data_IF_061947710818
#
_entry.id   IF_061947710818
#
_cell.length_a   1.000
_cell.length_b   1.000
_cell.length_c   1.000
_cell.angle_alpha   90.00
_cell.angle_beta   90.00
_cell.angle_gamma   90.00
#
_symmetry.space_group_name_H-M   'P 1'
#
loop_
_entity.id
_entity.type
_entity.pdbx_description
1 polymer ?
#
# COMPACT_ATOMS: atom_id res chain seq x y z
N UNK A 1 -35.03 23.22 -38.44
CA UNK A 1 -34.99 22.78 -37.14
C UNK A 1 -34.50 21.37 -37.53
N UNK A 2 -33.50 21.21 -38.43
CA UNK A 2 -32.94 19.21 -38.97
C UNK A 2 -30.91 19.66 -38.18
N UNK A 3 -30.61 21.11 -38.89
CA UNK A 3 -29.26 21.77 -38.04
C UNK A 3 -28.81 21.60 -36.55
N UNK A 4 -29.92 22.10 -35.69
CA UNK A 4 -29.99 21.97 -34.11
C UNK A 4 -30.05 20.61 -33.76
N UNK A 5 -30.42 19.46 -34.38
CA UNK A 5 -30.68 18.16 -33.77
C UNK A 5 -29.18 17.22 -34.20
N UNK A 6 -28.56 18.11 -35.12
CA UNK A 6 -27.06 17.41 -35.76
C UNK A 6 -25.91 17.78 -34.90
N UNK A 7 -26.44 19.45 -34.62
CA UNK A 7 -25.46 19.91 -33.81
C UNK A 7 -25.55 19.27 -32.14
N UNK A 8 -27.15 18.44 -32.09
CA UNK A 8 -26.87 17.79 -30.15
C UNK A 8 -26.36 16.90 -30.44
N UNK A 9 -26.61 16.04 -31.45
CA UNK A 9 -26.30 14.90 -31.69
C UNK A 9 -24.47 14.79 -32.23
N UNK A 10 -23.65 15.97 -32.42
CA UNK A 10 -22.65 15.54 -31.96
C UNK A 10 -21.91 16.15 -30.88
N UNK A 11 -22.37 17.30 -30.18
CA UNK A 11 -21.96 17.02 -28.61
C UNK A 11 -22.18 16.07 -27.46
N UNK A 12 -23.60 14.57 -27.78
CA UNK A 12 -23.48 13.83 -27.29
C UNK A 12 -22.29 13.06 -27.53
N UNK A 13 -21.92 12.44 -28.95
CA UNK A 13 -20.78 12.29 -29.10
C UNK A 13 -19.81 12.50 -29.03
N UNK A 14 -19.13 13.48 -28.70
CA UNK A 14 -18.05 14.18 -28.73
C UNK A 14 -18.09 13.83 -26.65
N UNK A 15 -19.10 14.45 -25.98
CA UNK A 15 -18.91 14.57 -24.63
C UNK A 15 -19.37 12.81 -24.09
N UNK A 16 -20.00 11.85 -24.52
CA UNK A 16 -19.44 10.43 -24.65
C UNK A 16 -17.90 9.55 -24.67
N UNK A 17 -17.27 10.37 -25.35
CA UNK A 17 -16.04 10.33 -25.78
C UNK A 17 -15.05 10.29 -24.53
N UNK A 18 -15.40 12.24 -23.95
CA UNK A 18 -14.77 12.86 -22.88
C UNK A 18 -15.16 12.12 -21.38
N UNK A 19 -16.23 11.38 -21.40
CA UNK A 19 -16.53 10.98 -20.11
C UNK A 19 -15.79 9.59 -20.13
N UNK A 20 -15.85 8.62 -21.21
CA UNK A 20 -15.07 7.15 -20.63
C UNK A 20 -13.42 7.22 -20.96
N UNK A 21 -13.05 7.91 -21.53
CA UNK A 21 -11.49 8.20 -21.18
C UNK A 21 -11.15 8.83 -19.83
N UNK A 22 -11.61 9.56 -18.78
CA UNK A 22 -10.94 9.66 -17.93
C UNK A 22 -10.81 8.32 -17.03
N UNK A 23 -11.93 7.04 -16.97
CA UNK A 23 -11.76 5.87 -16.51
C UNK A 23 -11.18 5.10 -16.47
N UNK A 24 -10.20 4.69 -17.75
CA UNK A 24 -9.11 3.75 -18.05
C UNK A 24 -7.79 4.66 -17.91
N UNK A 25 -7.65 5.34 -16.95
CA UNK A 25 -5.99 6.11 -16.43
C UNK A 25 -6.30 5.98 -15.62
N UNK A 26 -6.51 5.51 -14.25
CA UNK A 26 -6.42 5.27 -13.21
C UNK A 26 -4.49 3.86 -12.67
N UNK A 27 -3.95 4.68 -11.96
CA UNK A 27 -3.22 3.90 -11.74
C UNK A 27 -3.42 2.63 -10.55
N UNK A 28 -3.54 1.43 -11.00
CA UNK A 28 -3.69 0.09 -10.48
C UNK A 28 -2.80 -0.09 -8.66
N UNK A 29 -3.27 -0.08 -7.39
CA UNK A 29 -3.19 -0.09 -6.03
C UNK A 29 -3.54 -1.32 -5.41
N UNK A 30 -2.15 -2.36 -5.30
CA UNK A 30 -2.94 -3.89 -4.38
C UNK A 30 -1.88 -3.80 -3.57
N UNK A 31 -2.15 -3.76 -2.27
CA UNK A 31 -2.07 -4.30 -1.20
C UNK A 31 -3.10 -5.53 -0.34
N UNK A 32 -2.51 -5.90 1.04
CA UNK A 32 -3.18 -6.82 1.93
C UNK A 32 -3.92 -5.42 2.49
N UNK A 33 -5.79 -5.69 3.03
CA UNK A 33 -6.20 -4.40 4.06
C UNK A 33 -5.92 -4.67 5.19
N UNK A 34 -5.79 -6.06 5.51
CA UNK A 34 -5.78 -6.29 7.04
C UNK A 34 -4.57 -6.76 7.33
N UNK A 35 -3.53 -6.11 8.45
CA UNK A 35 -2.64 -6.15 8.74
C UNK A 35 -2.42 -6.77 10.89
N UNK A 36 -1.45 -7.18 11.06
CA UNK A 36 -1.59 -7.09 12.42
C UNK A 36 -0.55 -6.20 12.93
N UNK A 37 -1.14 -5.16 14.12
CA UNK A 37 0.35 -4.09 14.41
C UNK A 37 1.35 -5.09 14.53
N UNK A 38 3.03 -3.90 13.92
CA UNK A 38 4.06 -4.68 14.14
C UNK A 38 4.31 -4.85 12.82
N UNK A 39 3.53 -5.33 12.18
CA UNK A 39 3.72 -5.98 10.35
C UNK A 39 4.27 -4.74 9.53
N UNK A 40 4.44 -5.19 8.55
CA UNK A 40 4.61 -4.54 7.75
C UNK A 40 4.11 -4.15 6.46
N UNK A 41 3.50 -2.88 6.39
CA UNK A 41 1.82 -2.82 5.22
C UNK A 41 3.44 -2.58 3.42
N UNK A 42 2.99 -3.54 2.93
CA UNK A 42 3.20 -3.87 1.40
C UNK A 42 2.22 -3.35 0.55
N UNK A 43 2.65 -2.39 -0.73
CA UNK A 43 1.82 -1.62 -1.44
C UNK A 43 2.53 -1.73 -2.78
N UNK A 44 2.04 -2.89 -3.92
CA UNK A 44 3.02 -2.40 -5.77
C UNK A 44 1.70 -1.72 -5.75
N UNK A 45 2.18 -0.69 -6.79
CA UNK A 45 1.94 0.36 -7.69
C UNK A 45 1.91 -0.19 -8.75
N UNK A 46 0.83 0.50 -10.51
CA UNK A 46 1.16 -0.01 -11.31
C UNK A 46 0.68 1.56 -12.22
N UNK A 47 1.56 2.52 -12.20
CA UNK A 47 0.91 3.83 -12.28
C UNK A 47 0.72 3.67 -14.11
N UNK A 48 -0.24 4.71 -14.20
CA UNK A 48 -0.23 4.81 -16.07
C UNK A 48 0.10 5.74 -16.48
N UNK A 49 1.04 6.47 -15.96
CA UNK A 49 2.04 7.63 -16.40
C UNK A 49 3.19 7.15 -15.55
N UNK A 50 4.61 7.46 -16.20
CA UNK A 50 5.99 7.28 -15.16
C UNK A 50 5.99 8.11 -14.50
N UNK A 51 6.18 8.08 -12.53
CA UNK A 51 6.56 8.47 -11.60
C UNK A 51 7.71 9.05 -11.47
N UNK A 52 7.90 10.26 -10.68
CA UNK A 52 9.60 10.09 -10.42
C UNK A 52 9.31 10.07 -8.88
N UNK A 53 8.06 10.70 -8.39
CA UNK A 53 7.77 10.57 -6.73
C UNK A 53 6.40 9.51 -6.01
N UNK A 54 6.67 8.78 -5.71
CA UNK A 54 5.52 8.17 -4.61
C UNK A 54 6.00 8.44 -3.38
N UNK A 55 4.40 8.53 -2.61
CA UNK A 55 4.90 8.63 -1.03
C UNK A 55 3.60 8.19 -0.96
N UNK A 56 3.61 7.84 0.72
CA UNK A 56 2.07 7.28 1.23
C UNK A 56 1.97 7.74 2.50
N UNK A 57 1.02 7.56 3.12
CA UNK A 57 0.72 7.67 4.51
C UNK A 57 -0.40 7.05 5.07
N UNK A 58 -0.18 6.71 6.35
CA UNK A 58 -1.28 5.92 7.35
C UNK A 58 -1.66 7.32 8.01
N UNK A 59 -3.27 7.34 8.39
CA UNK A 59 -3.89 8.85 9.28
C UNK A 59 -4.59 8.03 9.61
N UNK A 60 -4.68 8.37 11.24
CA UNK A 60 -5.81 7.93 12.05
C UNK A 60 -7.19 9.11 12.01
N UNK A 61 -8.45 8.77 12.84
CA UNK A 61 -9.39 9.58 12.77
C UNK A 61 -9.38 10.80 12.85
N UNK A 62 -7.76 11.49 13.66
CA UNK A 62 -8.06 12.60 13.75
C UNK A 62 -7.52 13.06 12.08
N UNK A 63 -7.03 12.42 11.04
CA UNK A 63 -6.88 12.56 10.11
C UNK A 63 -5.09 12.92 10.20
N UNK A 64 -4.53 12.64 11.31
CA UNK A 64 -3.07 12.89 11.30
C UNK A 64 -2.18 11.82 11.16
N UNK A 65 -1.29 11.55 10.62
CA UNK A 65 -0.22 11.03 10.15
C UNK A 65 0.27 9.97 10.94
N UNK A 66 0.07 8.69 11.59
CA UNK A 66 0.89 7.38 12.39
C UNK A 66 1.62 6.68 11.36
N UNK A 67 1.65 6.71 10.22
CA UNK A 67 3.00 6.30 9.59
C UNK A 67 3.44 7.42 8.22
N UNK A 68 4.27 7.46 8.06
CA UNK A 68 4.73 7.78 6.45
C UNK A 68 5.78 6.92 5.36
N UNK A 69 6.08 7.42 4.25
CA UNK A 69 6.85 6.52 3.88
C UNK A 69 7.33 7.26 1.98
N UNK A 70 8.37 6.49 1.33
CA UNK A 70 8.35 7.08 0.32
C UNK A 70 8.65 5.47 -0.70
N UNK A 71 8.43 5.33 -1.80
CA UNK A 71 8.44 4.28 -2.18
C UNK A 71 9.66 4.64 -3.27
N UNK A 72 9.68 3.66 -4.17
CA UNK A 72 10.63 3.38 -5.23
C UNK A 72 9.83 2.19 -6.18
N UNK A 73 10.88 2.67 -7.26
CA UNK A 73 10.66 1.83 -8.66
C UNK A 73 11.32 0.34 -8.05
N UNK A 74 10.76 -0.95 -8.62
CA UNK A 74 11.21 -2.36 -8.96
C UNK A 74 11.83 -2.23 -10.17
N UNK A 75 10.96 -1.87 -11.37
CA UNK A 75 11.99 -2.11 -12.61
C UNK A 75 10.91 -1.37 -13.59
N UNK A 76 11.22 -1.41 -14.51
CA UNK A 76 10.27 -1.04 -15.93
C UNK A 76 10.09 -2.27 -16.57
N UNK A 77 8.77 -2.85 -16.74
CA UNK A 77 7.79 -3.47 -18.26
C UNK A 77 6.84 -2.53 -18.92
N UNK A 78 7.46 -2.67 -19.72
CA UNK A 78 6.91 -2.36 -21.35
C UNK A 78 6.65 -0.48 -21.37
N UNK A 79 7.48 -0.33 -20.31
CA UNK A 79 8.17 1.50 -20.32
C UNK A 79 6.61 1.80 -18.98
N UNK A 80 6.19 1.09 -18.69
CA UNK A 80 5.34 1.35 -17.17
C UNK A 80 6.61 1.02 -16.15
N UNK A 81 6.94 1.65 -15.07
CA UNK A 81 7.37 1.42 -13.77
C UNK A 81 6.83 1.00 -12.83
N UNK A 82 6.45 -0.54 -12.10
CA UNK A 82 6.33 -0.78 -10.76
C UNK A 82 6.87 -0.32 -10.01
N UNK A 83 6.52 0.43 -9.13
CA UNK A 83 6.45 1.09 -8.19
C UNK A 83 5.80 0.03 -6.45
N UNK A 84 6.74 0.24 -5.57
CA UNK A 84 6.64 -0.40 -4.09
C UNK A 84 6.90 0.41 -3.33
N UNK A 85 6.20 0.41 -1.92
CA UNK A 85 5.95 0.59 -1.02
C UNK A 85 5.86 0.03 0.13
N UNK A 86 6.77 0.21 1.59
CA UNK A 86 6.96 -0.30 2.34
C UNK A 86 6.61 0.39 3.76
N UNK A 87 5.36 0.41 4.13
CA UNK A 87 5.27 1.02 5.49
C UNK A 87 5.04 0.29 6.87
N UNK A 88 6.19 0.16 7.96
CA UNK A 88 6.13 -0.39 8.98
C UNK A 88 5.08 -0.08 9.64
N UNK A 89 4.00 -0.48 10.27
CA UNK A 89 2.89 -0.18 11.58
C UNK A 89 3.66 -0.57 12.80
N UNK A 90 3.39 0.56 13.29
CA UNK A 90 3.95 0.36 14.62
C UNK A 90 3.22 -0.62 15.74
N UNK A 91 3.97 -0.64 16.80
CA UNK A 91 3.31 -2.29 17.69
C UNK A 91 2.28 -1.53 18.63
N UNK A 92 2.35 -0.06 18.71
CA UNK A 92 1.14 0.86 19.74
C UNK A 92 -0.05 1.36 19.16
N UNK A 93 -0.02 0.78 17.29
CA UNK A 93 -1.53 0.89 16.83
C UNK A 93 -2.64 0.43 17.29
N UNK A 94 -3.71 0.95 17.96
CA UNK A 94 -4.83 -0.02 18.11
C UNK A 94 -5.48 -0.16 16.86
N UNK A 95 -6.34 -1.37 17.53
CA UNK A 95 -6.89 -2.24 16.14
C UNK A 95 -8.15 -1.86 16.49
N UNK A 96 -8.06 -1.22 14.90
CA UNK A 96 -9.14 -0.34 14.48
C UNK A 96 -8.81 0.00 12.64
N UNK A 97 -9.92 0.62 11.87
CA UNK A 97 -9.30 1.00 10.38
C UNK A 97 -8.69 2.44 10.24
N UNK A 98 -7.61 2.59 9.73
CA UNK A 98 -6.70 3.80 9.58
C UNK A 98 -7.00 3.94 7.75
N UNK A 99 -7.03 5.49 7.46
CA UNK A 99 -6.69 5.76 6.10
C UNK A 99 -5.44 5.15 5.63
N UNK A 100 -5.50 4.89 4.09
CA UNK A 100 -4.50 5.15 3.49
C UNK A 100 -4.43 6.11 2.59
N UNK A 101 -3.61 6.93 2.34
CA UNK A 101 -3.15 7.85 1.31
C UNK A 101 -2.05 7.67 0.28
N UNK A 102 -1.96 7.41 -0.68
CA UNK A 102 -0.64 7.34 -1.78
C UNK A 102 -0.66 8.54 -2.37
N UNK A 103 0.56 9.16 -2.66
CA UNK A 103 0.45 9.96 -3.86
C UNK A 103 1.66 9.69 -4.68
N UNK A 104 1.18 10.16 -5.84
CA UNK A 104 2.39 10.32 -6.70
C UNK A 104 2.57 10.80 -7.71
N UNK A 105 3.90 11.93 -8.04
CA UNK A 105 4.11 13.08 -8.65
C UNK A 105 4.69 12.54 -10.64
N UNK A 106 3.88 12.90 -11.54
CA UNK A 106 4.50 12.34 -12.76
C UNK A 106 5.43 13.31 -13.44
N UNK A 107 6.24 12.58 -14.03
CA UNK A 107 7.37 13.78 -14.40
C UNK A 107 6.88 14.45 -15.48
N UNK A 108 7.52 15.78 -15.78
CA UNK A 108 7.64 16.68 -16.72
C UNK A 108 8.18 15.92 -18.18
N UNK A 109 6.73 15.06 -19.08
CA UNK A 109 7.60 14.80 -20.21
C UNK A 109 7.45 16.20 -21.06
N UNK A 110 8.68 17.00 -22.10
CA UNK A 110 8.23 17.86 -22.45
C UNK A 110 7.00 18.41 -23.12
N UNK A 111 6.65 19.51 -21.78
CA UNK A 111 5.20 20.34 -22.32
C UNK A 111 4.19 19.97 -21.82
N UNK A 112 4.10 18.90 -21.48
CA UNK A 112 3.24 18.53 -20.31
C UNK A 112 2.79 19.13 -18.61
N UNK A 113 1.94 19.38 -18.31
CA UNK A 113 1.41 20.12 -17.03
C UNK A 113 1.67 18.85 -15.91
N UNK A 114 2.70 19.31 -14.85
CA UNK A 114 2.46 18.33 -13.71
C UNK A 114 1.65 17.22 -13.16
N UNK A 115 1.93 15.88 -13.65
CA UNK A 115 -0.21 15.80 -13.24
C UNK A 115 0.59 14.44 -11.56
N UNK A 116 -0.29 14.83 -10.64
CA UNK A 116 -0.36 13.82 -9.39
C UNK A 116 -1.50 13.32 -10.05
N UNK A 117 -0.82 11.79 -9.03
CA UNK A 117 -1.74 10.99 -8.99
C UNK A 117 -2.45 10.81 -7.40
N UNK A 118 -3.23 10.15 -6.61
CA UNK A 118 -3.84 10.22 -5.83
C UNK A 118 -4.69 9.16 -5.47
N UNK A 119 -4.31 8.14 -4.26
CA UNK A 119 -4.92 7.50 -3.68
C UNK A 119 -5.55 6.95 -2.40
N UNK A 120 -6.81 7.15 -2.53
CA UNK A 120 -7.71 6.75 -1.06
C UNK A 120 -7.22 5.26 -0.69
N UNK A 121 -7.49 4.64 0.51
CA UNK A 121 -8.04 3.70 0.73
C UNK A 121 -7.99 3.57 2.33
N UNK A 122 -8.02 2.16 2.71
CA UNK A 122 -8.66 1.42 4.01
C UNK A 122 -6.73 0.70 4.70
N UNK A 123 -6.93 0.63 5.55
CA UNK A 123 -5.76 -0.79 6.63
C UNK A 123 -6.73 -0.69 7.62
N UNK A 124 -6.88 -1.58 7.87
CA UNK A 124 -7.89 -2.62 8.96
C UNK A 124 -6.51 -2.94 9.95
N UNK A 125 -5.75 -2.53 10.90
CA UNK A 125 -4.90 -3.14 12.18
C UNK A 125 -5.49 -3.84 12.83
N UNK A 126 -4.99 -5.14 13.49
CA UNK A 126 -5.78 -6.37 14.13
C UNK A 126 -4.42 -5.78 15.47
N UNK A 127 -4.59 -6.45 16.48
CA UNK A 127 -4.12 -6.90 17.43
C UNK A 127 -3.61 -8.33 17.09
N UNK A 128 -1.92 -7.27 17.26
CA UNK A 128 -1.24 -8.65 17.54
C UNK A 128 -0.73 -9.01 19.32
N UNK A 129 -1.40 -9.86 19.64
CA UNK A 129 -0.61 -10.78 20.93
C UNK A 129 0.84 -11.19 20.55
N UNK A 130 2.00 -10.79 20.46
CA UNK A 130 3.18 -11.48 21.38
C UNK A 130 3.02 -11.89 22.02
N UNK A 131 3.45 -13.55 22.38
CA UNK A 131 3.16 -14.04 23.18
C UNK A 131 4.48 -13.63 24.12
N UNK A 132 5.41 -13.21 24.12
CA UNK A 132 6.42 -12.60 24.62
C UNK A 132 5.97 -11.14 25.14
N UNK A 133 5.01 -10.46 24.84
CA UNK A 133 4.72 -9.37 25.65
C UNK A 133 3.91 -9.75 26.74
N UNK A 134 3.55 -11.10 27.32
CA UNK A 134 3.10 -11.50 28.76
C UNK A 134 5.09 -11.95 29.07
N UNK A 135 5.61 -10.56 29.11
CA UNK A 135 6.70 -10.64 30.62
C UNK A 135 5.89 -10.41 31.92
N UNK A 136 5.09 -11.00 32.23
CA UNK A 136 5.04 -11.17 33.61
C UNK A 136 5.86 -10.56 34.32
N UNK A 137 6.52 -9.51 34.82
CA UNK A 137 7.38 -8.78 35.62
C UNK A 137 7.63 -9.14 37.01
N UNK A 138 7.24 -10.71 37.37
CA UNK A 138 7.68 -11.02 38.58
C UNK A 138 8.43 -12.43 38.29
N UNK A 139 8.81 -12.85 37.28
CA UNK A 139 9.02 -13.91 36.91
C UNK A 139 10.89 -13.30 36.85
N UNK A 140 11.85 -14.29 37.36
CA UNK A 140 13.17 -13.91 37.53
C UNK A 140 13.70 -14.74 35.86
N UNK A 141 14.25 -13.51 35.26
CA UNK A 141 15.02 -13.61 34.01
C UNK A 141 15.56 -15.25 33.87
N UNK A 142 15.58 -16.45 34.55
CA UNK A 142 16.46 -16.97 34.30
C UNK A 142 15.29 -18.37 33.72
N UNK A 143 14.31 -18.04 33.67
CA UNK A 143 12.87 -19.07 33.15
C UNK A 143 12.81 -18.65 31.79
N UNK A 144 13.17 -17.45 31.08
CA UNK A 144 13.10 -17.26 29.38
C UNK A 144 14.10 -18.19 28.89
N UNK A 145 15.30 -18.56 29.21
CA UNK A 145 16.00 -19.60 28.46
C UNK A 145 15.66 -20.81 29.03
N UNK A 146 14.27 -21.64 29.25
CA UNK A 146 14.37 -22.45 29.50
C UNK A 146 12.95 -23.12 28.81
N UNK A 147 11.93 -21.92 28.41
CA UNK A 147 10.86 -22.23 27.87
C UNK A 147 10.76 -23.37 26.15
N UNK A 148 10.60 -24.08 26.12
CA UNK A 148 10.56 -24.75 24.93
C UNK A 148 9.69 -23.85 23.42
N UNK A 149 9.86 -23.27 22.46
CA UNK A 149 9.01 -22.46 21.47
C UNK A 149 8.82 -23.53 20.32
N UNK A 150 7.86 -24.15 20.53
CA UNK A 150 7.47 -24.77 19.39
C UNK A 150 7.81 -24.58 17.97
N UNK A 151 7.99 -23.34 17.76
CA UNK A 151 8.00 -22.45 16.42
C UNK A 151 9.43 -22.62 15.88
N UNK A 152 10.61 -22.52 17.11
CA UNK A 152 11.75 -22.87 17.00
C UNK A 152 12.55 -24.20 15.89
N UNK A 153 11.29 -24.70 16.66
CA UNK A 153 12.01 -26.55 16.33
C UNK A 153 11.31 -26.64 14.89
N UNK A 154 10.03 -25.93 14.72
CA UNK A 154 9.29 -26.25 13.14
C UNK A 154 10.41 -25.00 12.35
N UNK A 155 10.93 -24.10 12.46
CA UNK A 155 11.92 -23.53 11.69
C UNK A 155 13.60 -24.38 11.87
N UNK A 156 13.64 -24.68 12.84
CA UNK A 156 15.11 -25.33 12.51
C UNK A 156 14.89 -26.76 11.78
N UNK A 157 13.89 -27.15 12.03
CA UNK A 157 13.19 -28.93 11.12
C UNK A 157 13.55 -28.33 10.01
N UNK A 158 12.98 -27.02 9.36
CA UNK A 158 12.34 -26.54 7.97
C UNK A 158 13.67 -26.22 7.37
N UNK A 159 14.88 -25.50 8.12
CA UNK A 159 16.02 -24.88 7.80
C UNK A 159 17.16 -26.59 7.44
N UNK A 160 16.82 -27.34 8.64
CA UNK A 160 17.75 -28.29 8.01
C UNK A 160 17.09 -29.20 7.02
N UNK A 161 15.70 -29.68 6.70
CA UNK A 161 15.24 -29.72 5.35
C UNK A 161 16.22 -29.49 4.68
N UNK A 162 16.08 -28.21 3.85
CA UNK A 162 16.72 -27.20 3.03
C UNK A 162 18.52 -27.60 2.94
N UNK A 163 18.96 -27.83 4.39
CA UNK A 163 20.41 -27.96 4.41
C UNK A 163 21.06 -29.07 3.93
N UNK A 164 20.15 -30.57 3.92
CA UNK A 164 20.11 -31.79 3.88
C UNK A 164 19.91 -32.40 2.42
N UNK A 165 19.39 -31.70 1.73
CA UNK A 165 18.45 -31.73 0.51
C UNK A 165 19.13 -31.04 -0.44
#
# INVERSE_FOLDING_TARGET
>A
MRIIHLIFLLIFQLAGVLINSEQLSQSLVVYERELDRGDVLKVLIFPHQPLQELTARVLDDSGEPVVKGKGFALGEIEGNSTWFLLLGLPNYLEEQEYRLEISGKSGQAAGLPEETFSYHGSVVVRYNAFISENIFLDEELTDLRSRFDPRKQEESEYLWDILTT
#
